data_IF_432042340921
#
_entry.id   IF_432042340921
#
_cell.length_a   1.000
_cell.length_b   1.000
_cell.length_c   1.000
_cell.angle_alpha   90.00
_cell.angle_beta   90.00
_cell.angle_gamma   90.00
#
_symmetry.space_group_name_H-M   'P 1'
#
loop_
_entity.id
_entity.type
_entity.pdbx_description
1 polymer ?
#
# COMPACT_ATOMS: atom_id res chain seq x y z
N UNK A 1 -52.61 39.62 45.73
CA UNK A 1 -50.66 39.76 45.33
C UNK A 1 -49.98 39.60 46.77
N UNK A 2 -48.84 38.55 46.53
CA UNK A 2 -47.90 38.25 47.24
C UNK A 2 -47.17 38.68 46.91
N UNK A 3 -46.48 39.85 48.19
CA UNK A 3 -45.56 40.48 48.10
C UNK A 3 -44.14 39.53 48.78
N UNK A 4 -42.92 39.26 47.48
CA UNK A 4 -42.27 38.85 48.12
C UNK A 4 -41.18 39.43 48.53
N UNK A 5 -41.00 39.46 49.89
CA UNK A 5 -39.97 40.15 50.90
C UNK A 5 -38.16 39.49 50.16
N UNK A 6 -37.64 41.19 50.24
CA UNK A 6 -36.65 41.56 49.43
C UNK A 6 -35.55 40.50 50.45
N UNK A 7 -35.11 39.80 50.99
CA UNK A 7 -34.23 38.84 51.65
C UNK A 7 -34.72 37.29 51.06
N UNK A 8 -36.01 37.41 50.73
CA UNK A 8 -36.72 36.20 50.01
C UNK A 8 -36.24 35.63 48.87
N UNK A 9 -35.85 37.31 48.38
CA UNK A 9 -35.54 37.38 46.61
C UNK A 9 -33.97 36.85 46.59
N UNK A 10 -33.02 37.66 47.66
CA UNK A 10 -31.84 37.06 47.78
C UNK A 10 -31.87 35.92 48.31
N UNK A 11 -32.48 35.04 48.84
CA UNK A 11 -32.15 33.73 49.29
C UNK A 11 -32.55 32.67 47.67
N UNK A 12 -33.36 33.06 47.39
CA UNK A 12 -33.84 32.35 46.05
C UNK A 12 -32.74 32.16 44.81
N UNK A 13 -32.27 34.04 44.90
CA UNK A 13 -30.84 34.01 44.11
C UNK A 13 -29.59 33.19 44.42
N UNK A 14 -29.74 33.16 45.91
CA UNK A 14 -28.33 32.52 46.25
C UNK A 14 -28.43 30.69 46.21
N UNK A 15 -29.56 30.22 45.99
CA UNK A 15 -30.18 28.89 45.59
C UNK A 15 -29.84 28.35 44.30
N UNK A 16 -30.90 29.73 43.31
CA UNK A 16 -30.69 29.71 42.08
C UNK A 16 -28.82 29.03 41.68
N UNK A 17 -28.04 30.35 42.20
CA UNK A 17 -27.03 30.28 41.74
C UNK A 17 -25.79 29.24 42.16
N UNK A 18 -26.00 28.05 43.25
CA UNK A 18 -25.63 26.90 44.01
C UNK A 18 -26.07 25.83 42.94
N UNK A 19 -26.83 25.96 42.22
CA UNK A 19 -27.93 24.87 41.19
C UNK A 19 -27.43 24.73 39.78
N UNK A 20 -26.42 26.20 39.92
CA UNK A 20 -25.97 26.28 38.22
C UNK A 20 -24.48 25.53 38.25
N UNK A 21 -24.07 25.01 39.79
CA UNK A 21 -22.46 24.67 40.12
C UNK A 21 -23.17 22.65 39.89
N UNK A 22 -24.09 21.94 39.79
CA UNK A 22 -23.76 20.65 39.48
C UNK A 22 -24.08 20.65 37.55
N UNK A 23 -23.35 20.78 37.49
CA UNK A 23 -22.88 20.42 35.64
C UNK A 23 -22.51 18.56 36.04
N UNK A 24 -23.05 18.07 35.13
CA UNK A 24 -22.80 16.96 35.46
C UNK A 24 -21.49 16.45 34.64
N UNK A 25 -20.33 16.66 35.48
CA UNK A 25 -19.40 15.97 34.53
C UNK A 25 -19.34 14.44 33.82
N UNK A 26 -19.95 13.70 34.66
CA UNK A 26 -20.07 11.98 34.45
C UNK A 26 -20.58 12.37 32.79
N UNK A 27 -21.68 13.10 32.21
CA UNK A 27 -22.13 13.21 30.90
C UNK A 27 -21.15 13.91 29.72
N UNK A 28 -20.39 14.53 30.00
CA UNK A 28 -19.27 15.08 28.86
C UNK A 28 -17.77 13.96 29.56
N UNK A 29 -17.66 13.00 30.13
CA UNK A 29 -16.58 12.10 29.94
C UNK A 29 -16.90 10.79 30.02
N UNK A 30 -18.47 11.03 29.29
CA UNK A 30 -18.65 9.63 28.54
C UNK A 30 -17.76 9.88 27.31
N UNK A 31 -16.30 9.53 27.27
CA UNK A 31 -15.18 8.51 26.11
C UNK A 31 -16.82 7.72 25.11
N UNK A 32 -16.38 8.41 23.82
CA UNK A 32 -17.61 7.11 22.44
C UNK A 32 -17.17 5.90 23.36
N UNK A 33 -17.38 5.18 23.96
CA UNK A 33 -17.52 4.39 23.59
C UNK A 33 -18.70 3.30 22.75
N UNK A 34 -18.31 2.85 21.84
CA UNK A 34 -17.67 0.92 21.75
C UNK A 34 -16.65 1.35 20.08
N UNK A 35 -16.20 2.12 19.88
CA UNK A 35 -15.82 2.45 18.06
C UNK A 35 -14.46 2.56 18.08
N UNK A 36 -13.86 3.07 19.39
CA UNK A 36 -12.16 3.37 19.15
C UNK A 36 -11.49 3.01 20.40
N UNK A 37 -11.41 1.59 20.30
CA UNK A 37 -10.32 0.85 20.80
C UNK A 37 -9.35 1.42 20.75
N UNK A 38 -8.69 2.25 21.34
CA UNK A 38 -7.17 2.85 21.23
C UNK A 38 -6.34 1.79 21.42
N UNK A 39 -5.42 1.37 20.60
CA UNK A 39 -4.21 0.00 20.74
C UNK A 39 -3.62 0.39 21.95
N UNK A 40 -3.34 -0.74 22.58
CA UNK A 40 -2.57 -0.76 24.08
C UNK A 40 -1.54 -1.78 24.42
N UNK A 41 -1.68 -3.06 23.61
CA UNK A 41 -1.50 -4.01 23.47
C UNK A 41 -0.54 -4.22 22.30
N UNK A 42 0.66 -5.11 22.29
CA UNK A 42 1.47 -5.68 21.16
C UNK A 42 0.89 -6.27 20.24
N UNK A 43 -0.20 -7.34 20.47
CA UNK A 43 -0.94 -7.82 19.96
C UNK A 43 -2.18 -6.96 19.09
N UNK A 44 -2.47 -5.99 19.39
CA UNK A 44 -3.10 -4.51 19.34
C UNK A 44 -2.87 -4.16 17.95
N UNK A 45 -1.23 -3.85 17.98
CA UNK A 45 -0.62 -3.29 17.08
C UNK A 45 -0.50 -4.20 15.91
N UNK A 46 0.13 -5.62 16.31
CA UNK A 46 -0.19 -6.42 15.13
C UNK A 46 -1.67 -6.65 14.52
N UNK A 47 -2.63 -6.40 14.99
CA UNK A 47 -4.09 -6.79 14.08
C UNK A 47 -4.11 -5.91 13.50
N UNK A 48 -3.86 -4.36 13.72
CA UNK A 48 -3.93 -2.86 12.74
C UNK A 48 -3.12 -3.41 11.54
N UNK A 49 -1.81 -4.16 11.55
CA UNK A 49 -0.82 -4.34 10.73
C UNK A 49 -1.57 -5.54 9.71
N UNK A 50 -2.00 -5.96 10.57
CA UNK A 50 -2.85 -7.80 10.08
C UNK A 50 -4.46 -7.22 9.13
N UNK A 51 -4.46 -6.19 9.21
CA UNK A 51 -5.49 -5.26 8.07
C UNK A 51 -5.25 -4.98 6.78
N UNK A 52 -4.98 -6.59 6.39
CA UNK A 52 -4.33 -6.59 4.74
C UNK A 52 -5.46 -6.48 3.72
N UNK A 53 -6.32 -5.65 4.10
CA UNK A 53 -7.28 -5.06 2.91
C UNK A 53 -7.00 -3.54 2.90
N UNK A 54 -6.08 -2.84 3.98
CA UNK A 54 -5.23 -1.54 3.74
C UNK A 54 -4.51 -1.77 3.77
N UNK A 55 -3.38 -2.49 4.36
CA UNK A 55 -2.28 -2.62 4.70
C UNK A 55 -1.09 -3.10 3.22
N UNK A 56 -1.44 -4.14 2.60
CA UNK A 56 -1.08 -5.08 2.02
C UNK A 56 -1.94 -4.93 -0.02
N UNK A 57 -2.90 -3.83 0.45
CA UNK A 57 -3.77 -3.65 -0.66
C UNK A 57 -3.54 -1.78 -0.93
N UNK A 58 -3.93 -0.90 -1.97
CA UNK A 58 -3.46 0.16 -2.05
C UNK A 58 -2.53 0.87 -2.66
N UNK A 59 -1.51 -0.46 -3.29
CA UNK A 59 -0.41 0.06 -4.15
C UNK A 59 -0.83 0.67 -5.50
N UNK A 60 -0.62 1.95 -6.16
CA UNK A 60 -1.00 2.86 -7.20
C UNK A 60 -0.92 1.92 -8.36
N UNK A 61 -2.00 2.10 -8.92
CA UNK A 61 -2.35 1.22 -10.18
C UNK A 61 -2.09 2.44 -11.50
N UNK A 62 -1.98 3.16 -11.04
CA UNK A 62 -1.77 4.41 -12.54
C UNK A 62 -0.30 4.60 -13.74
N UNK A 63 0.04 4.05 -12.86
CA UNK A 63 1.64 3.09 -13.46
C UNK A 63 1.12 2.55 -14.72
N UNK A 64 0.47 1.69 -14.06
CA UNK A 64 -0.10 0.01 -15.34
C UNK A 64 -1.23 0.76 -15.98
N UNK A 65 -1.86 1.26 -15.34
CA UNK A 65 -3.13 1.94 -16.69
C UNK A 65 -2.65 2.83 -17.57
N UNK A 66 -1.83 3.48 -17.25
CA UNK A 66 -0.75 4.14 -18.50
C UNK A 66 0.39 3.85 -19.05
N UNK A 67 0.45 2.27 -18.77
CA UNK A 67 1.55 1.97 -19.47
C UNK A 67 1.31 1.21 -21.10
N UNK A 68 2.56 0.88 -21.72
CA UNK A 68 2.09 0.41 -23.31
C UNK A 68 2.17 -0.79 -23.68
N UNK A 69 2.33 -1.92 -22.78
CA UNK A 69 2.18 -3.38 -22.64
C UNK A 69 1.31 -3.90 -23.26
N UNK A 70 0.45 -3.34 -23.45
CA UNK A 70 -1.20 -3.33 -24.12
C UNK A 70 -1.57 -2.33 -24.51
N UNK A 71 -2.76 -2.17 -25.54
CA UNK A 71 -4.17 -1.62 -25.73
C UNK A 71 -5.55 -1.58 -25.95
N UNK A 72 -5.70 -0.84 -26.43
CA UNK A 72 -7.74 -0.89 -26.12
C UNK A 72 -8.09 -0.44 -27.62
N UNK A 73 -8.61 -1.67 -27.97
CA UNK A 73 -9.27 -1.32 -29.26
C UNK A 73 -10.27 -0.15 -29.25
N UNK A 74 -10.16 0.91 -30.06
CA UNK A 74 -10.82 2.23 -30.08
C UNK A 74 -12.53 1.69 -29.85
N UNK A 75 -13.20 0.75 -30.24
CA UNK A 75 -14.71 0.52 -29.57
C UNK A 75 -14.99 0.24 -28.07
N UNK A 76 -13.32 -0.65 -28.10
CA UNK A 76 -13.32 -0.74 -26.47
C UNK A 76 -13.52 0.49 -25.22
N UNK A 77 -12.79 1.68 -25.78
CA UNK A 77 -12.29 2.46 -25.16
C UNK A 77 -13.35 3.10 -25.12
N UNK A 78 -13.99 3.47 -25.90
CA UNK A 78 -15.24 4.24 -26.23
C UNK A 78 -16.56 4.04 -25.21
N UNK A 79 -16.66 2.24 -24.76
CA UNK A 79 -17.59 1.92 -23.66
C UNK A 79 -17.12 2.52 -22.26
N UNK A 80 -15.93 2.90 -22.16
CA UNK A 80 -15.47 3.15 -20.88
C UNK A 80 -15.84 4.10 -20.26
N UNK A 81 -15.86 4.61 -19.40
CA UNK A 81 -15.98 6.16 -18.91
C UNK A 81 -15.01 7.11 -18.87
N UNK A 82 -15.52 8.13 -18.67
CA UNK A 82 -14.37 9.32 -18.78
C UNK A 82 -12.97 9.16 -18.72
N UNK A 83 -13.10 8.83 -17.01
CA UNK A 83 -11.86 9.26 -16.51
C UNK A 83 -11.33 7.71 -17.02
N UNK A 84 -11.67 6.65 -17.32
CA UNK A 84 -10.61 5.76 -17.88
C UNK A 84 -10.36 5.80 -18.93
N UNK A 85 -11.17 6.64 -20.16
CA UNK A 85 -10.57 7.22 -21.35
C UNK A 85 -9.12 8.18 -21.20
N UNK A 86 -9.22 9.17 -19.94
CA UNK A 86 -8.55 10.10 -19.99
C UNK A 86 -7.33 9.22 -19.13
N UNK A 87 -7.60 8.17 -18.77
CA UNK A 87 -5.67 7.54 -17.70
C UNK A 87 -5.32 6.84 -18.47
N UNK A 88 -6.35 6.67 -19.76
CA UNK A 88 -5.38 5.22 -21.13
C UNK A 88 -4.91 6.26 -21.60
N UNK A 89 -5.37 7.52 -21.96
CA UNK A 89 -4.67 8.31 -22.84
C UNK A 89 -3.61 9.19 -22.20
N UNK A 90 -3.68 9.36 -21.20
CA UNK A 90 -2.45 9.83 -20.25
C UNK A 90 -2.94 11.79 -20.65
N UNK A 91 -4.59 11.69 -20.56
CA UNK A 91 -5.22 12.83 -20.38
C UNK A 91 -5.52 13.47 -19.10
N UNK A 92 -5.60 12.63 -18.16
CA UNK A 92 -6.50 12.49 -16.91
C UNK A 92 -5.63 14.05 -16.04
N UNK A 93 -5.78 15.10 -15.97
CA UNK A 93 -5.99 16.28 -15.64
C UNK A 93 -6.77 16.44 -14.20
N UNK A 94 -7.54 15.72 -13.81
CA UNK A 94 -8.57 15.65 -12.97
C UNK A 94 -8.38 14.92 -11.71
N UNK A 95 -8.21 16.04 -10.69
CA UNK A 95 -7.38 15.66 -8.92
C UNK A 95 -8.49 15.19 -8.60
N UNK A 96 -9.62 13.79 -8.91
CA UNK A 96 -10.66 13.72 -7.68
C UNK A 96 -10.33 12.68 -6.55
N UNK A 97 -11.26 13.02 -5.03
CA UNK A 97 -11.02 11.74 -4.11
C UNK A 97 -12.34 11.00 -4.69
N UNK A 98 -11.55 9.58 -4.01
CA UNK A 98 -10.69 9.13 -4.08
C UNK A 98 -9.74 8.38 -4.73
N UNK A 99 -8.58 8.77 -4.53
CA UNK A 99 -7.65 8.31 -5.36
C UNK A 99 -6.50 7.42 -4.82
N UNK A 100 -5.57 6.73 -5.63
CA UNK A 100 -4.17 6.28 -5.66
C UNK A 100 -3.64 6.92 -4.47
N UNK A 101 -3.55 8.40 -4.26
CA UNK A 101 -2.89 9.47 -3.74
C UNK A 101 -3.11 9.01 -1.87
N UNK A 102 -4.81 8.83 -2.12
CA UNK A 102 -5.40 8.61 -1.15
C UNK A 102 -5.43 7.53 0.03
N UNK A 103 -5.58 6.40 -1.12
CA UNK A 103 -5.64 5.01 -0.54
C UNK A 103 -3.91 4.68 0.09
N UNK A 104 -2.94 5.25 -0.57
CA UNK A 104 -1.59 5.16 -0.53
C UNK A 104 -0.62 5.78 1.18
N UNK A 105 -1.94 6.50 1.06
CA UNK A 105 -1.66 7.01 2.82
C UNK A 105 -2.47 6.42 3.86
N UNK A 106 -3.98 5.93 3.69
CA UNK A 106 -4.09 4.77 5.04
C UNK A 106 -3.12 4.39 5.57
N UNK A 107 -2.22 3.42 4.77
CA UNK A 107 -0.96 2.16 5.21
C UNK A 107 -0.12 3.31 6.34
N UNK A 108 0.22 4.37 5.80
CA UNK A 108 1.38 5.63 5.99
C UNK A 108 0.45 5.94 7.23
N UNK A 109 -0.20 6.05 7.86
CA UNK A 109 -1.30 6.47 8.96
C UNK A 109 -1.70 5.39 10.05
N UNK A 110 -1.38 4.61 9.52
CA UNK A 110 -1.38 3.04 10.75
C UNK A 110 -0.27 2.77 10.94
N UNK A 111 0.50 2.90 9.95
CA UNK A 111 1.78 2.67 10.36
C UNK A 111 2.31 4.00 11.19
N UNK A 112 2.45 4.87 11.45
CA UNK A 112 2.77 6.04 11.99
C UNK A 112 1.80 5.57 13.65
N UNK A 113 0.44 5.34 13.57
CA UNK A 113 0.03 5.23 14.08
C UNK A 113 0.31 3.92 15.82
N UNK A 114 0.77 3.24 14.59
CA UNK A 114 1.26 1.62 15.68
C UNK A 114 2.74 2.07 16.11
N UNK A 115 3.73 3.14 15.11
CA UNK A 115 5.06 3.47 16.08
C UNK A 115 4.84 4.25 16.92
N UNK A 116 4.23 5.00 16.87
CA UNK A 116 3.69 5.94 18.43
C UNK A 116 3.33 5.09 19.59
N UNK A 117 2.07 4.58 19.48
CA UNK A 117 1.72 3.47 20.43
C UNK A 117 3.14 2.47 20.70
N UNK A 118 3.55 1.89 19.68
CA UNK A 118 4.58 0.95 20.20
C UNK A 118 5.80 1.63 21.10
N UNK A 119 6.04 2.69 20.85
CA UNK A 119 6.84 3.61 21.63
C UNK A 119 6.35 3.82 23.20
N UNK A 120 5.16 3.66 23.12
CA UNK A 120 4.44 4.04 24.65
C UNK A 120 4.41 2.79 25.53
N UNK A 121 4.48 1.58 24.90
CA UNK A 121 4.84 -0.04 25.24
C UNK A 121 5.80 -0.12 25.87
N UNK A 122 6.99 -0.13 25.19
CA UNK A 122 8.49 0.88 25.59
C UNK A 122 8.41 -1.08 25.14
N UNK A 123 9.93 -1.69 24.88
CA UNK A 123 11.19 -2.36 24.56
C UNK A 123 11.31 -2.91 25.89
N UNK A 124 11.33 -4.21 25.77
CA UNK A 124 12.12 -5.35 27.17
C UNK A 124 12.68 -6.36 26.83
N UNK A 125 13.09 -7.15 27.19
CA UNK A 125 13.92 -7.92 27.31
C UNK A 125 12.94 -8.98 26.89
N UNK A 126 11.39 -9.24 27.45
CA UNK A 126 10.65 -10.32 27.52
C UNK A 126 9.70 -9.78 26.19
N UNK A 127 9.46 -8.97 25.57
CA UNK A 127 8.59 -8.70 24.41
C UNK A 127 9.73 -8.21 23.24
N UNK A 128 11.12 -8.30 23.31
CA UNK A 128 12.01 -7.32 22.49
C UNK A 128 11.31 -8.07 20.98
N UNK A 129 11.30 -9.18 20.36
CA UNK A 129 10.90 -10.03 19.85
C UNK A 129 9.70 -9.76 19.00
N UNK A 130 8.64 -9.15 19.65
CA UNK A 130 7.39 -8.84 19.10
C UNK A 130 7.50 -7.38 18.78
N UNK A 131 7.93 -6.68 19.70
CA UNK A 131 8.38 -5.20 19.73
C UNK A 131 9.19 -4.98 18.24
N UNK A 132 10.49 -5.71 17.97
CA UNK A 132 11.42 -5.37 17.26
C UNK A 132 10.24 -5.68 15.13
N UNK A 133 9.43 -6.42 15.55
CA UNK A 133 9.00 -7.29 14.39
C UNK A 133 7.83 -6.59 14.08
N UNK A 134 6.96 -6.22 15.40
CA UNK A 134 6.05 -5.02 15.07
C UNK A 134 6.68 -3.61 14.17
N UNK A 135 8.13 -3.25 15.20
CA UNK A 135 8.12 -2.21 14.66
C UNK A 135 9.19 -2.21 12.98
N UNK A 136 9.41 -3.10 12.58
CA UNK A 136 9.81 -3.38 11.82
C UNK A 136 9.31 -3.12 10.50
N UNK A 137 8.12 -4.22 10.70
CA UNK A 137 6.70 -4.18 9.80
C UNK A 137 6.14 -3.17 9.58
N UNK A 138 6.02 -2.03 10.45
CA UNK A 138 5.61 -0.92 10.45
C UNK A 138 6.01 0.26 9.47
N UNK A 139 7.52 -0.02 9.16
CA UNK A 139 8.83 0.90 9.12
C UNK A 139 8.33 0.27 7.21
N UNK A 140 8.37 -1.06 7.48
CA UNK A 140 8.18 -1.80 6.13
C UNK A 140 7.05 -0.92 5.03
N UNK A 141 5.94 -1.14 5.83
CA UNK A 141 4.97 -0.60 4.80
C UNK A 141 4.46 0.58 4.79
N UNK A 142 5.26 1.69 5.68
CA UNK A 142 4.84 2.70 5.18
C UNK A 142 6.10 3.38 4.02
N UNK A 143 6.95 2.64 4.03
CA UNK A 143 8.21 2.87 3.26
C UNK A 143 8.02 1.95 1.38
N UNK A 144 6.91 1.02 1.41
CA UNK A 144 6.84 0.42 0.84
C UNK A 144 5.47 0.97 -0.24
N UNK A 145 4.86 2.05 0.25
CA UNK A 145 3.57 2.57 -0.03
C UNK A 145 4.08 4.41 -0.28
N UNK A 146 5.26 4.57 0.35
CA UNK A 146 6.07 6.01 -0.07
C UNK A 146 7.19 5.44 -1.34
N UNK A 147 7.23 4.44 -1.59
CA UNK A 147 7.81 4.05 -3.34
C UNK A 147 6.71 3.93 -4.32
N UNK A 148 5.84 3.00 -3.70
CA UNK A 148 4.56 3.49 -4.78
C UNK A 148 3.95 4.95 -5.28
N UNK A 149 4.43 6.01 -4.03
CA UNK A 149 3.58 6.87 -4.61
C UNK A 149 4.58 7.86 -5.48
N UNK A 150 5.62 7.66 -4.80
CA UNK A 150 6.81 8.62 -5.41
C UNK A 150 6.98 8.19 -7.15
N UNK A 151 6.82 6.97 -7.36
CA UNK A 151 6.82 6.23 -8.58
C UNK A 151 5.35 6.70 -9.52
N UNK A 152 4.53 7.19 -8.76
CA UNK A 152 3.10 7.95 -9.74
C UNK A 152 2.94 9.30 -9.35
N UNK A 153 3.55 10.01 -8.73
CA UNK A 153 3.40 11.62 -8.49
C UNK A 153 4.75 12.20 -8.17
N UNK A 154 5.94 11.47 -8.19
CA UNK A 154 6.66 12.39 -8.20
C UNK A 154 7.89 12.36 -9.85
N UNK A 155 8.50 13.33 -9.83
CA UNK A 155 9.77 12.87 -11.47
C UNK A 155 10.20 11.82 -10.63
N UNK A 156 10.96 10.99 -11.75
CA UNK A 156 11.92 9.77 -11.56
C UNK A 156 13.13 10.68 -11.16
N UNK A 157 13.63 9.39 -9.74
CA UNK A 157 14.77 10.52 -9.41
C UNK A 157 16.50 10.86 -10.27
N UNK A 158 16.75 12.29 -10.13
CA UNK A 158 18.11 12.45 -11.24
C UNK A 158 18.73 13.10 -9.96
N UNK A 159 20.26 12.53 -9.79
CA UNK A 159 20.80 13.15 -8.60
C UNK A 159 21.02 14.47 -8.85
N UNK A 160 20.78 14.84 -9.62
CA UNK A 160 20.84 16.55 -9.81
C UNK A 160 20.04 17.39 -9.26
N UNK A 161 18.72 16.88 -9.53
CA UNK A 161 17.50 17.89 -9.63
C UNK A 161 16.59 17.76 -8.48
N UNK A 162 16.96 15.45 -8.06
CA UNK A 162 16.05 15.44 -6.97
C UNK A 162 16.45 16.09 -5.54
N UNK A 163 17.23 17.10 -5.24
CA UNK A 163 16.61 17.95 -4.26
C UNK A 163 15.72 19.09 -4.11
N UNK A 164 15.55 19.53 -5.27
CA UNK A 164 14.31 20.37 -5.51
C UNK A 164 13.27 20.08 -6.32
N UNK A 165 13.00 19.30 -7.12
CA UNK A 165 12.18 18.24 -7.88
C UNK A 165 11.05 18.07 -6.23
N UNK A 166 9.67 18.51 -6.69
CA UNK A 166 8.91 17.65 -5.63
C UNK A 166 8.57 16.23 -5.48
N UNK A 167 8.81 15.90 -4.76
CA UNK A 167 8.25 14.18 -4.06
C UNK A 167 7.08 13.94 -3.57
N UNK A 168 6.90 13.22 -2.26
CA UNK A 168 5.39 12.99 -1.71
C UNK A 168 5.34 14.15 -0.66
N UNK A 169 4.29 13.63 0.12
CA UNK A 169 4.16 14.01 1.67
C UNK A 169 4.98 13.39 2.53
N UNK A 170 6.17 13.74 3.22
CA UNK A 170 6.15 12.49 4.22
C UNK A 170 5.35 12.71 5.77
N UNK A 171 4.97 11.97 6.06
CA UNK A 171 4.28 11.91 7.47
C UNK A 171 4.99 11.58 8.57
N UNK A 172 5.42 12.19 9.03
CA UNK A 172 5.89 11.82 10.49
C UNK A 172 5.24 10.85 11.48
N UNK A 173 3.92 11.51 11.81
CA UNK A 173 2.72 11.33 12.72
C UNK A 173 1.78 10.93 12.30
N UNK A 174 0.86 10.10 13.34
CA UNK A 174 -0.46 9.92 12.71
C UNK A 174 -1.71 11.70 13.17
N UNK A 175 -1.08 12.50 13.91
CA UNK A 175 -2.09 13.75 13.82
C UNK A 175 -2.59 14.59 12.43
N UNK A 176 -3.52 14.01 12.14
CA UNK A 176 -4.40 14.51 11.31
C UNK A 176 -4.61 15.79 11.18
N UNK A 177 -4.08 16.78 12.33
CA UNK A 177 -4.38 18.40 12.12
C UNK A 177 -3.05 18.82 11.21
N UNK A 178 -2.05 17.91 11.65
CA UNK A 178 -0.74 18.34 10.52
C UNK A 178 -1.19 18.85 9.17
N UNK A 179 0.06 19.65 8.98
CA UNK A 179 -0.13 20.58 7.58
C UNK A 179 0.58 19.53 6.42
N UNK A 180 0.02 18.85 5.66
CA UNK A 180 0.02 18.37 4.31
C UNK A 180 1.29 19.33 3.51
N UNK A 181 2.67 19.14 3.75
CA UNK A 181 3.67 19.38 2.75
C UNK A 181 4.44 18.62 1.65
N UNK A 182 4.53 18.67 0.50
CA UNK A 182 5.53 18.08 -0.35
C UNK A 182 6.75 17.95 0.02
N UNK A 183 7.50 17.26 -0.16
CA UNK A 183 8.69 16.89 0.42
C UNK A 183 9.39 16.43 -0.76
N UNK A 184 11.05 16.78 -1.05
CA UNK A 184 11.33 16.79 -2.20
C UNK A 184 12.06 15.43 -2.27
N UNK A 185 12.32 15.04 -3.94
CA UNK A 185 12.39 13.60 -3.94
C UNK A 185 13.29 12.89 -3.54
N UNK A 186 14.83 13.52 -3.38
CA UNK A 186 15.76 12.89 -2.22
C UNK A 186 15.10 12.74 -0.97
N UNK A 187 14.89 13.92 -0.50
CA UNK A 187 14.03 13.41 1.27
C UNK A 187 13.15 12.13 1.18
N UNK A 188 12.25 12.22 0.54
CA UNK A 188 11.62 11.08 0.04
C UNK A 188 12.63 9.66 0.16
N UNK A 189 13.18 9.50 -1.11
CA UNK A 189 14.40 8.34 -0.78
C UNK A 189 14.97 8.13 0.47
N UNK A 190 15.71 9.05 0.92
CA UNK A 190 16.49 9.14 2.01
C UNK A 190 15.67 8.60 3.18
N UNK A 191 14.49 8.89 3.34
CA UNK A 191 13.43 8.28 4.79
C UNK A 191 13.02 7.23 4.52
N UNK A 192 12.44 6.36 3.28
CA UNK A 192 12.26 4.94 2.77
C UNK A 192 13.44 3.96 3.22
N UNK A 193 14.47 5.19 2.49
CA UNK A 193 15.86 3.95 2.79
C UNK A 193 16.10 3.35 4.24
N UNK A 194 16.46 5.21 5.15
CA UNK A 194 16.48 4.61 5.98
C UNK A 194 15.51 3.64 7.18
N UNK A 195 13.98 3.81 6.72
CA UNK A 195 13.06 2.99 7.33
C UNK A 195 13.28 1.69 6.80
N UNK A 196 13.62 1.60 5.46
CA UNK A 196 13.69 -0.23 4.78
C UNK A 196 15.05 -0.95 5.81
N UNK A 197 16.44 0.39 5.56
CA UNK A 197 17.41 -0.37 6.39
C UNK A 197 17.05 -1.01 7.73
N UNK A 198 16.61 0.04 8.79
CA UNK A 198 16.20 -0.89 9.96
C UNK A 198 14.77 -1.67 9.83
N UNK A 199 14.12 -1.64 9.21
CA UNK A 199 12.80 -2.66 8.85
C UNK A 199 13.71 -3.93 8.65
N UNK A 200 14.49 -4.34 7.67
CA UNK A 200 15.70 -5.28 7.54
C UNK A 200 16.20 -5.58 8.74
N UNK A 201 17.10 -5.15 9.68
CA UNK A 201 17.48 -4.97 10.66
C UNK A 201 16.94 -6.00 11.75
N UNK A 202 15.39 -5.13 12.38
CA UNK A 202 14.20 -5.80 13.10
C UNK A 202 13.39 -7.11 12.81
N UNK A 203 13.59 -7.09 11.00
CA UNK A 203 12.78 -8.58 10.79
C UNK A 203 13.64 -9.83 11.03
N UNK A 204 12.18 -11.23 10.92
CA UNK A 204 12.96 -11.89 10.53
C UNK A 204 13.24 -12.44 9.35
N UNK A 205 14.28 -13.70 9.12
CA UNK A 205 14.80 -13.89 7.59
C UNK A 205 13.70 -13.86 6.59
N UNK A 206 12.46 -14.67 7.44
CA UNK A 206 10.90 -14.59 6.31
C UNK A 206 9.71 -14.87 7.52
N UNK A 207 8.61 -14.40 7.06
CA UNK A 207 7.75 -14.07 7.82
C UNK A 207 6.61 -15.13 7.84
N UNK A 208 5.91 -15.17 8.41
CA UNK A 208 5.26 -16.69 8.62
C UNK A 208 4.39 -17.08 7.84
N UNK A 209 3.61 -15.59 7.16
CA UNK A 209 2.95 -15.50 5.92
C UNK A 209 3.13 -14.46 5.07
N UNK A 210 2.96 -14.78 3.72
CA UNK A 210 3.63 -13.47 2.84
C UNK A 210 2.85 -12.28 3.11
N UNK A 211 1.69 -12.22 3.70
CA UNK A 211 1.16 -10.99 3.63
C UNK A 211 1.90 -9.93 4.84
N UNK A 212 2.86 -10.24 5.28
CA UNK A 212 3.57 -9.71 6.73
C UNK A 212 4.92 -10.03 5.84
N UNK A 213 5.47 -8.26 6.20
CA UNK A 213 6.84 -8.39 5.55
C UNK A 213 7.76 -9.19 6.35
N UNK A 214 8.90 -9.16 5.56
CA UNK A 214 10.58 -10.29 6.06
C UNK A 214 11.60 -9.27 5.57
N UNK A 215 12.62 -9.80 6.35
CA UNK A 215 13.89 -8.73 6.17
C UNK A 215 14.15 -9.34 4.62
N UNK A 216 13.70 -10.25 3.91
CA UNK A 216 13.79 -10.69 2.25
C UNK A 216 12.86 -9.64 1.97
N UNK A 217 11.49 -9.41 2.35
CA UNK A 217 11.25 -8.23 1.39
C UNK A 217 11.83 -7.17 1.62
N UNK A 218 11.99 -7.00 2.88
CA UNK A 218 12.78 -5.63 3.19
C UNK A 218 14.02 -5.42 1.98
N UNK A 219 14.76 -5.93 1.62
CA UNK A 219 15.42 -6.26 1.05
C UNK A 219 15.60 -6.10 -0.42
N UNK A 220 14.39 -6.71 -0.56
CA UNK A 220 13.72 -6.78 -2.36
C UNK A 220 13.06 -5.34 -2.36
N UNK A 221 12.49 -4.31 -1.74
CA UNK A 221 11.97 -3.40 -2.11
C UNK A 221 13.06 -2.58 -1.86
N UNK A 222 14.27 -2.30 -0.92
CA UNK A 222 15.69 -1.84 -0.90
C UNK A 222 16.10 -1.71 -2.32
N UNK A 223 16.09 -2.97 -3.54
CA UNK A 223 16.73 -3.43 -4.59
C UNK A 223 16.51 -2.58 -5.65
N UNK A 224 14.50 -2.82 -5.29
CA UNK A 224 13.80 -1.93 -6.24
C UNK A 224 13.86 -0.22 -6.33
N UNK A 225 14.03 0.25 -4.74
CA UNK A 225 14.03 1.73 -4.63
C UNK A 225 15.82 2.17 -5.47
N UNK A 226 16.48 1.43 -4.93
CA UNK A 226 18.19 1.89 -5.57
C UNK A 226 18.22 1.18 -6.98
N UNK A 227 17.47 0.62 -7.54
CA UNK A 227 17.22 0.87 -9.08
C UNK A 227 16.82 1.78 -9.46
N UNK A 228 15.43 2.34 -8.93
CA UNK A 228 14.58 3.51 -9.26
C UNK A 228 16.06 4.84 -9.47
N UNK A 229 16.76 4.36 -8.49
CA UNK A 229 17.74 5.96 -8.43
C UNK A 229 18.68 5.54 -9.30
N UNK A 230 19.13 4.60 -10.14
CA UNK A 230 20.12 4.20 -10.71
C UNK A 230 21.22 3.91 -9.82
N UNK A 231 21.25 3.57 -8.75
CA UNK A 231 21.99 2.86 -8.01
C UNK A 231 22.48 1.62 -8.06
N UNK A 232 23.15 1.17 -9.46
CA UNK A 232 23.40 -0.10 -9.45
C UNK A 232 23.73 -1.40 -8.84
N UNK A 233 25.36 -0.78 -8.14
CA UNK A 233 25.64 -1.47 -6.95
C UNK A 233 25.31 -1.98 -5.74
N UNK A 234 23.97 -1.03 -5.04
CA UNK A 234 23.30 -1.20 -3.89
C UNK A 234 22.10 -1.80 -4.06
N UNK A 235 21.18 -1.76 -5.75
CA UNK A 235 20.46 -2.94 -5.83
C UNK A 235 20.86 -3.94 -5.86
N UNK A 236 21.97 -4.06 -6.65
CA UNK A 236 22.88 -5.70 -6.68
C UNK A 236 22.96 -6.51 -5.42
N UNK A 237 23.47 -5.54 -4.30
CA UNK A 237 23.88 -5.87 -3.28
C UNK A 237 22.62 -6.03 -2.16
N UNK A 238 21.35 -5.33 -2.47
CA UNK A 238 20.37 -5.82 -1.74
C UNK A 238 19.59 -6.83 -2.24
N UNK A 239 19.59 -6.69 -3.70
CA UNK A 239 18.81 -8.78 -4.37
C UNK A 239 19.18 -9.72 -4.38
N UNK A 240 20.93 -9.48 -4.45
CA UNK A 240 21.63 -10.66 -3.71
C UNK A 240 21.21 -11.42 -2.35
N UNK A 241 21.50 -10.33 -1.09
CA UNK A 241 21.13 -10.35 0.13
C UNK A 241 19.28 -10.88 0.07
N UNK A 242 18.26 -10.77 -0.51
CA UNK A 242 17.34 -10.87 -0.60
C UNK A 242 17.43 -12.54 -0.78
N UNK A 243 17.82 -12.67 -2.24
CA UNK A 243 18.11 -14.25 -3.14
C UNK A 243 18.55 -15.32 -1.95
N UNK A 244 19.75 -14.51 -1.24
CA UNK A 244 19.94 -16.02 0.01
C UNK A 244 19.56 -16.20 0.93
N UNK A 245 18.22 -15.15 1.36
CA UNK A 245 16.92 -16.15 1.82
C UNK A 245 16.21 -16.82 1.46
N UNK A 246 15.84 -16.12 -0.34
CA UNK A 246 14.24 -17.06 -1.30
C UNK A 246 14.58 -16.65 -2.18
N UNK A 247 14.92 -17.85 -3.23
CA UNK A 247 15.31 -17.64 -4.54
C UNK A 247 14.52 -18.97 -5.21
N UNK A 248 13.51 -19.78 -4.43
CA UNK A 248 12.73 -20.47 -5.18
C UNK A 248 12.04 -20.13 -6.56
N UNK A 249 11.94 -20.62 -7.67
CA UNK A 249 11.36 -20.51 -8.68
C UNK A 249 10.38 -21.75 -9.05
N UNK A 250 9.24 -21.01 -9.76
CA UNK A 250 7.93 -22.62 -9.84
C UNK A 250 8.58 -22.82 -11.33
N UNK A 251 8.48 -24.55 -11.30
CA UNK A 251 9.01 -24.86 -12.61
C UNK A 251 7.46 -25.18 -13.72
N UNK A 252 7.44 -24.36 -14.81
CA UNK A 252 6.31 -23.93 -15.64
C UNK A 252 6.28 -25.58 -16.21
N UNK A 253 6.77 -26.62 -16.19
CA UNK A 253 6.66 -27.71 -16.63
C UNK A 253 5.96 -28.81 -15.96
N UNK A 254 5.71 -28.26 -14.45
CA UNK A 254 5.08 -28.87 -13.37
C UNK A 254 3.59 -28.38 -13.55
N UNK A 255 2.71 -29.10 -13.64
CA UNK A 255 0.97 -28.32 -13.78
C UNK A 255 0.84 -28.77 -12.43
N UNK A 256 1.16 -28.59 -11.15
CA UNK A 256 0.81 -28.40 -9.81
C UNK A 256 1.30 -27.24 -9.43
N UNK A 257 2.24 -26.67 -10.30
CA UNK A 257 2.66 -25.35 -9.89
C UNK A 257 2.68 -23.85 -11.26
N UNK A 258 2.01 -24.46 -12.04
CA UNK A 258 1.69 -23.33 -13.41
C UNK A 258 1.08 -24.27 -14.00
N UNK A 259 -0.27 -24.00 -14.20
CA UNK A 259 -1.56 -24.29 -14.85
C UNK A 259 -1.36 -23.82 -16.13
N UNK A 260 -0.60 -24.04 -17.02
CA UNK A 260 -0.50 -23.53 -18.57
C UNK A 260 -2.14 -23.84 -18.92
N UNK A 261 -2.75 -25.05 -19.07
CA UNK A 261 -4.21 -24.87 -19.26
C UNK A 261 -5.68 -24.39 -18.88
N UNK A 262 -5.07 -23.63 -17.32
CA UNK A 262 -6.45 -23.10 -16.76
C UNK A 262 -6.61 -21.65 -16.60
N UNK A 263 -7.59 -21.28 -16.80
CA UNK A 263 -7.86 -20.00 -16.82
C UNK A 263 -7.24 -19.31 -15.83
N UNK A 264 -6.42 -19.24 -14.82
CA UNK A 264 -5.53 -19.35 -13.99
C UNK A 264 -4.46 -19.80 -13.42
N UNK A 265 -3.48 -19.68 -14.57
CA UNK A 265 -1.90 -20.71 -14.38
C UNK A 265 -1.43 -20.48 -12.94
N UNK A 266 -1.39 -19.76 -12.30
CA UNK A 266 -0.65 -19.37 -11.32
C UNK A 266 -1.81 -18.98 -9.86
N UNK A 267 -1.21 -19.86 -8.67
CA UNK A 267 -1.92 -20.25 -7.63
C UNK A 267 -1.36 -18.96 -6.50
N UNK A 268 -1.97 -18.36 -5.97
CA UNK A 268 -2.30 -17.37 -4.79
C UNK A 268 -1.26 -17.71 -4.05
N UNK A 269 -0.30 -16.82 -3.89
CA UNK A 269 1.17 -17.01 -2.59
C UNK A 269 1.81 -18.66 -3.06
N UNK A 270 1.87 -18.19 -4.31
CA UNK A 270 2.97 -19.57 -4.89
C UNK A 270 4.57 -18.92 -4.51
N UNK A 271 5.42 -19.92 -4.69
CA UNK A 271 6.42 -20.03 -4.02
C UNK A 271 7.75 -18.79 -4.49
N UNK A 272 7.25 -18.01 -5.45
CA UNK A 272 8.15 -16.87 -5.73
C UNK A 272 7.41 -15.75 -5.30
N UNK A 273 6.36 -15.98 -4.37
CA UNK A 273 6.22 -14.47 -3.50
C UNK A 273 7.11 -14.35 -2.62
N UNK A 274 7.98 -13.39 -2.63
CA UNK A 274 8.39 -12.82 -0.79
C UNK A 274 7.71 -12.01 -0.20
N UNK A 275 6.54 -10.66 -0.76
CA UNK A 275 5.83 -10.50 -0.15
C UNK A 275 4.43 -9.62 -0.95
N UNK A 276 3.32 -10.42 -0.39
CA UNK A 276 2.12 -10.09 -0.98
C UNK A 276 1.36 -8.73 -0.68
N UNK A 277 1.90 -8.23 -1.91
CA UNK A 277 1.21 -6.82 -2.19
C UNK A 277 0.29 -6.41 -3.79
N UNK A 278 -1.01 -5.67 -3.39
CA UNK A 278 -1.61 -6.01 -4.76
C UNK A 278 -2.15 -4.02 -5.03
N UNK A 279 -1.68 -3.91 -6.30
CA UNK A 279 -2.34 -2.42 -6.92
C UNK A 279 -3.80 -2.63 -6.39
N UNK A 280 -4.15 -1.36 -6.26
CA UNK A 280 -5.99 -1.63 -6.34
C UNK A 280 -6.50 -0.64 -7.20
N UNK A 281 -6.85 -1.37 -8.45
CA UNK A 281 -7.62 -0.26 -9.06
C UNK A 281 -8.70 -0.02 -8.30
N UNK A 282 -8.69 1.31 -8.41
CA UNK A 282 -9.88 1.96 -8.80
C UNK A 282 -10.22 2.54 -9.92
N UNK A 283 -9.91 1.94 -10.67
CA UNK A 283 -10.41 2.16 -12.45
C UNK A 283 -10.01 0.81 -13.59
N UNK A 284 -10.07 0.99 -14.89
CA UNK A 284 -10.30 0.18 -15.89
C UNK A 284 -9.96 -1.30 -15.76
N UNK A 285 -11.03 -2.42 -16.03
CA UNK A 285 -10.48 -3.29 -15.75
C UNK A 285 -9.33 -4.05 -17.12
N UNK A 286 -8.51 -3.95 -17.11
CA UNK A 286 -7.53 -4.05 -18.47
C UNK A 286 -7.13 -5.62 -18.61
N UNK A 287 -7.10 -6.34 -17.14
CA UNK A 287 -7.45 -8.08 -17.80
C UNK A 287 -8.89 -8.54 -18.63
N UNK A 288 -9.78 -8.03 -18.83
CA UNK A 288 -10.92 -8.00 -19.35
C UNK A 288 -11.19 -7.68 -20.95
N UNK A 289 -10.31 -6.33 -20.76
CA UNK A 289 -10.63 -5.64 -21.97
C UNK A 289 -9.62 -5.09 -23.05
N UNK A 290 -8.46 -5.81 -22.41
CA UNK A 290 -7.30 -5.17 -22.99
C UNK A 290 -6.56 -5.61 -24.15
N UNK A 291 -5.87 -5.72 -25.26
CA UNK A 291 -5.11 -6.80 -25.76
C UNK A 291 -3.62 -6.28 -25.90
N UNK A 292 -2.60 -7.74 -25.16
CA UNK A 292 -1.63 -7.40 -25.30
C UNK A 292 -0.86 -6.66 -26.75
N UNK A 293 0.23 -6.04 -26.20
CA UNK A 293 1.08 -5.62 -27.40
C UNK A 293 1.61 -6.14 -28.18
N UNK A 294 1.49 -6.18 -29.39
CA UNK A 294 2.32 -7.25 -30.14
C UNK A 294 3.71 -7.23 -30.19
N UNK A 295 4.65 -6.26 -29.80
CA UNK A 295 5.96 -6.36 -29.76
C UNK A 295 6.55 -7.16 -28.32
N UNK A 296 5.56 -6.64 -27.61
CA UNK A 296 5.98 -7.50 -26.07
C UNK A 296 5.51 -9.03 -26.14
N UNK A 297 4.37 -9.48 -26.86
CA UNK A 297 4.40 -10.92 -27.24
C UNK A 297 4.92 -11.39 -28.18
N UNK A 298 5.67 -10.67 -29.13
CA UNK A 298 6.56 -11.27 -30.15
C UNK A 298 7.88 -11.24 -29.63
N UNK A 299 8.36 -11.09 -28.43
CA UNK A 299 9.82 -10.70 -27.76
C UNK A 299 9.85 -12.12 -26.93
N UNK A 300 8.82 -12.91 -26.77
CA UNK A 300 8.52 -14.46 -26.54
C UNK A 300 8.90 -15.61 -27.32
N UNK A 301 9.75 -16.37 -27.08
CA UNK A 301 10.20 -17.61 -28.14
C UNK A 301 8.93 -18.38 -28.06
N UNK A 302 8.70 -18.75 -29.06
CA UNK A 302 7.83 -20.06 -29.74
C UNK A 302 7.62 -21.33 -28.76
N UNK A 303 8.61 -21.55 -27.82
CA UNK A 303 8.89 -22.54 -26.88
C UNK A 303 8.70 -22.25 -25.63
N UNK A 304 8.69 -20.93 -25.85
CA UNK A 304 9.07 -19.96 -24.17
C UNK A 304 7.23 -20.32 -23.74
N UNK A 305 7.30 -20.87 -22.10
CA UNK A 305 6.17 -21.53 -21.00
C UNK A 305 5.58 -20.18 -20.53
N UNK A 306 6.08 -19.00 -20.77
CA UNK A 306 5.43 -17.70 -20.60
C UNK A 306 4.52 -17.16 -21.31
N UNK A 307 4.68 -17.69 -22.64
CA UNK A 307 3.44 -17.58 -23.67
C UNK A 307 2.40 -17.76 -23.43
N UNK A 308 1.91 -19.47 -22.59
CA UNK A 308 1.20 -19.90 -22.73
C UNK A 308 0.37 -19.52 -20.83
N UNK A 309 1.20 -19.54 -20.06
CA UNK A 309 0.68 -18.74 -18.73
C UNK A 309 0.35 -17.15 -19.15
N UNK A 310 1.04 -16.39 -19.70
CA UNK A 310 0.51 -14.92 -19.49
C UNK A 310 -0.42 -14.77 -20.52
N UNK A 311 -0.65 -15.37 -21.94
CA UNK A 311 -1.68 -14.97 -22.75
C UNK A 311 -2.36 -16.21 -23.05
N UNK A 312 -3.84 -15.08 -24.01
CA UNK A 312 -4.48 -16.24 -24.65
C UNK A 312 -4.99 -15.37 -25.99
N UNK A 313 -5.65 -16.04 -26.71
CA UNK A 313 -6.65 -15.63 -28.01
C UNK A 313 -7.41 -14.59 -27.42
N UNK A 314 -7.23 -13.59 -28.38
CA UNK A 314 -8.11 -12.61 -28.05
C UNK A 314 -8.82 -12.08 -29.03
N UNK A 315 -9.71 -11.06 -29.07
CA UNK A 315 -10.44 -10.52 -30.56
C UNK A 315 -9.59 -10.10 -31.36
N UNK A 316 -9.95 -10.17 -32.97
CA UNK A 316 -8.92 -9.46 -33.90
C UNK A 316 -7.72 -10.24 -34.24
N UNK A 317 -7.94 -11.52 -33.65
CA UNK A 317 -6.09 -11.65 -33.89
C UNK A 317 -4.92 -11.70 -33.05
N UNK A 318 -5.28 -10.95 -31.80
CA UNK A 318 -4.85 -10.31 -30.85
C UNK A 318 -4.66 -11.44 -29.83
N UNK A 319 -3.41 -11.23 -28.87
CA UNK A 319 -3.54 -11.97 -28.02
C UNK A 319 -4.18 -11.10 -26.36
N UNK A 320 -4.75 -11.31 -25.62
CA UNK A 320 -5.12 -10.97 -24.47
C UNK A 320 -5.10 -11.73 -23.43
N UNK A 321 -4.47 -10.77 -21.63
CA UNK A 321 -3.90 -11.16 -21.38
C UNK A 321 -4.43 -12.66 -20.21
N UNK A 322 -4.02 -13.31 -19.73
CA UNK A 322 -4.44 -14.38 -18.61
C UNK A 322 -4.05 -14.38 -17.31
N UNK A 323 -2.64 -14.65 -16.81
CA UNK A 323 -2.34 -15.35 -15.52
C UNK A 323 -1.53 -14.02 -14.61
N UNK A 324 -1.72 -13.99 -13.56
CA UNK A 324 -1.34 -13.53 -12.70
C UNK A 324 -1.02 -13.71 -11.19
N UNK A 325 0.00 -13.15 -10.59
CA UNK A 325 0.27 -13.79 -9.19
C UNK A 325 -0.82 -13.54 -7.70
N UNK A 326 -1.51 -12.45 -8.44
CA UNK A 326 -2.97 -12.14 -7.30
C UNK A 326 -4.29 -13.56 -7.44
N UNK A 327 -4.17 -13.79 -8.06
CA UNK A 327 -5.43 -15.17 -8.52
C UNK A 327 -6.79 -13.91 -8.42
N UNK A 328 -7.55 -13.68 -9.29
CA UNK A 328 -8.93 -12.83 -9.07
C UNK A 328 -9.70 -13.99 -8.05
N UNK A 329 -10.01 -13.60 -7.31
CA UNK A 329 -10.75 -14.46 -6.35
C UNK A 329 -11.93 -13.51 -6.50
N UNK A 330 -12.49 -12.71 -7.38
CA UNK A 330 -13.71 -11.94 -7.49
C UNK A 330 -13.78 -11.16 -8.79
N UNK A 331 -15.38 -10.97 -9.21
CA UNK A 331 -15.55 -9.99 -10.68
C UNK A 331 -14.85 -8.55 -10.57
N UNK A 332 -14.82 -8.09 -9.08
CA UNK A 332 -14.28 -6.96 -8.72
C UNK A 332 -12.69 -6.70 -8.46
N UNK A 333 -12.12 -7.54 -8.06
CA UNK A 333 -10.25 -8.28 -8.10
C UNK A 333 -9.86 -7.64 -9.47
N UNK A 334 -9.54 -5.95 -9.48
CA UNK A 334 -8.63 -5.32 -10.75
C UNK A 334 -7.76 -6.18 -10.73
N UNK A 335 -6.77 -7.22 -11.38
CA UNK A 335 -5.14 -7.58 -11.57
C UNK A 335 -4.84 -7.19 -12.91
N UNK A 336 -4.18 -6.31 -12.26
CA UNK A 336 -3.06 -5.60 -13.48
C UNK A 336 -2.54 -6.85 -14.23
N UNK A 337 -2.33 -6.48 -15.50
CA UNK A 337 -1.60 -7.59 -15.89
C UNK A 337 0.23 -7.67 -15.51
N UNK A 338 0.82 -8.71 -15.52
CA UNK A 338 1.99 -9.08 -14.75
C UNK A 338 1.90 -9.38 -13.53
N UNK A 339 1.00 -8.13 -12.62
CA UNK A 339 0.64 -8.18 -11.77
C UNK A 339 1.14 -8.90 -10.48
N UNK A 340 1.84 -8.39 -9.42
CA UNK A 340 1.96 -9.46 -8.06
C UNK A 340 3.54 -9.60 -8.15
N UNK A 341 4.51 -8.97 -8.49
CA UNK A 341 5.57 -9.33 -8.72
C UNK A 341 6.04 -9.10 -7.71
N UNK A 342 6.61 -10.20 -7.06
CA UNK A 342 7.72 -10.42 -5.87
C UNK A 342 8.04 -9.12 -5.65
N UNK A 343 8.05 -8.81 -4.35
CA UNK A 343 9.13 -7.60 -3.79
C UNK A 343 10.40 -8.71 -2.89
#
# INVERSE_FOLDING_TARGET
>A
MIKINKTMSILLGIIGMLLLHSSCSKYLDIQSNDGLVIPKTLEDLQKLLDNTLTMNRGIGSMGEISADDYFLEQSVLDMQTDMDRLNYTWRNNLYNFSNDWSAGYAPVYISNLVLERLGKIGRTAANAADYDRIKGAALFAKSNQYLSLLSNYAKAFHSTTAASDLGIVLRGSSDMNEKSKRSSVLACYNTLLNDLRAASDLLQQESAHVMRPSKATAYGLLARAYLSMAKYDSAYYYADKMLQIKNDLMDYNDPAEVDLTGTNPFSRYNKEIVGYYEQTSNGTPLIRIAQMDTVLYSSFDADDLRKQAYFKPGPGGYQAFKGNYAVASSAWETVSPFGGIAV
#
